data_IF_437678723548
#
_entry.id   IF_437678723548
#
_cell.length_a   1.000
_cell.length_b   1.000
_cell.length_c   1.000
_cell.angle_alpha   90.00
_cell.angle_beta   90.00
_cell.angle_gamma   90.00
#
_symmetry.space_group_name_H-M   'P 1'
#
loop_
_entity.id
_entity.type
_entity.pdbx_description
1 polymer ?
#
# COMPACT_ATOMS: atom_id res chain seq x y z
N UNK A 1 10.89 -2.95 11.72
CA UNK A 1 11.87 -1.89 11.93
C UNK A 1 12.31 -1.29 10.78
N UNK A 2 12.77 0.28 11.29
CA UNK A 2 13.45 0.86 9.79
C UNK A 2 13.97 0.30 9.10
N UNK A 3 15.14 -0.44 10.25
CA UNK A 3 16.67 -1.28 9.47
C UNK A 3 16.45 -1.55 8.29
N UNK A 4 15.24 -2.85 9.00
CA UNK A 4 14.75 -3.92 7.77
C UNK A 4 14.50 -3.09 6.58
N UNK A 5 13.81 -2.22 6.52
CA UNK A 5 13.63 -1.51 5.27
C UNK A 5 14.76 -0.77 4.49
N UNK A 6 15.79 -0.17 4.99
CA UNK A 6 16.70 0.77 4.61
C UNK A 6 17.30 -0.89 4.30
N UNK A 7 17.83 -1.49 4.66
CA UNK A 7 19.00 -2.69 4.21
C UNK A 7 18.46 -3.11 2.61
N UNK A 8 17.56 -2.84 2.23
CA UNK A 8 16.57 -3.22 0.80
C UNK A 8 16.77 -2.15 -0.29
N UNK A 9 16.49 -1.02 0.39
CA UNK A 9 16.68 0.16 -0.25
C UNK A 9 18.11 0.46 -1.32
N UNK A 10 17.49 1.57 -2.10
CA UNK A 10 18.99 2.60 -2.21
C UNK A 10 18.99 3.81 -1.63
N UNK A 11 20.03 4.05 -0.89
CA UNK A 11 20.63 5.20 -0.43
C UNK A 11 19.77 6.24 -0.29
N UNK A 12 19.01 6.92 -1.77
CA UNK A 12 18.20 7.62 -1.85
C UNK A 12 17.47 7.56 -1.45
N UNK A 13 16.70 6.63 -0.80
CA UNK A 13 15.05 6.12 0.08
C UNK A 13 15.65 5.90 1.16
N UNK A 14 16.46 5.85 1.13
CA UNK A 14 16.66 5.34 3.09
C UNK A 14 15.84 6.46 4.30
N UNK A 15 15.36 5.99 4.83
CA UNK A 15 14.32 6.53 6.19
C UNK A 15 15.48 6.92 6.95
N UNK A 16 15.98 8.62 7.31
CA UNK A 16 16.50 9.37 8.17
C UNK A 16 16.28 9.14 9.71
N UNK A 17 15.93 7.79 10.23
CA UNK A 17 15.94 6.79 11.72
C UNK A 17 17.14 5.65 12.22
N UNK A 18 17.18 5.94 13.21
CA UNK A 18 17.95 4.99 14.06
C UNK A 18 17.58 3.38 13.09
N UNK A 19 17.71 2.41 13.28
CA UNK A 19 17.69 0.90 12.67
C UNK A 19 16.87 0.34 13.48
N UNK A 20 16.72 0.50 14.66
CA UNK A 20 15.89 -0.23 15.46
C UNK A 20 14.45 0.74 15.94
N UNK A 21 14.04 1.93 15.03
CA UNK A 21 13.17 2.14 15.61
C UNK A 21 11.91 1.54 14.63
N UNK A 22 10.96 2.00 15.80
CA UNK A 22 9.54 0.51 15.72
C UNK A 22 8.69 1.81 14.57
N UNK A 23 8.58 0.75 13.44
CA UNK A 23 7.51 1.64 12.42
C UNK A 23 6.38 -0.11 12.04
N UNK A 24 5.05 0.77 11.40
CA UNK A 24 4.37 -0.48 10.91
C UNK A 24 3.73 0.27 9.56
N UNK A 25 3.39 -0.74 8.89
CA UNK A 25 2.98 -0.68 7.86
C UNK A 25 0.94 -0.56 7.77
N UNK A 26 0.76 -0.15 7.32
CA UNK A 26 -0.55 0.60 7.56
C UNK A 26 -0.91 -0.13 5.88
N UNK A 27 -2.43 -0.94 5.93
CA UNK A 27 -3.46 -1.52 4.57
C UNK A 27 -4.83 -1.61 5.23
N UNK A 28 -4.97 -1.24 3.86
CA UNK A 28 -6.36 -1.24 3.52
C UNK A 28 -6.79 -2.59 3.03
N UNK A 29 -7.77 -3.18 3.58
CA UNK A 29 -8.47 -4.46 2.99
C UNK A 29 -9.71 -4.09 2.39
N UNK A 30 -10.25 -5.04 1.51
CA UNK A 30 -12.14 -4.22 0.94
C UNK A 30 -12.86 -3.87 1.73
N UNK A 31 -13.27 -3.95 3.10
CA UNK A 31 -14.13 -3.66 4.00
C UNK A 31 -13.78 -2.06 4.45
N UNK A 32 -12.63 -1.90 4.06
CA UNK A 32 -12.08 -0.34 4.49
C UNK A 32 -13.04 0.89 4.03
N UNK A 33 -13.39 -0.11 2.48
CA UNK A 33 -14.61 1.24 1.66
C UNK A 33 -16.21 1.59 2.54
N UNK A 34 -16.57 0.20 2.81
CA UNK A 34 -17.91 0.41 3.58
C UNK A 34 -17.72 0.45 4.22
N UNK A 35 -16.62 0.55 5.70
CA UNK A 35 -16.30 0.77 6.97
C UNK A 35 -15.82 2.18 7.34
N UNK A 36 -15.07 2.22 6.79
CA UNK A 36 -14.34 3.71 6.67
C UNK A 36 -14.67 5.13 5.41
N UNK A 37 -14.16 4.48 4.60
CA UNK A 37 -14.91 5.38 3.22
C UNK A 37 -16.21 6.24 3.35
N UNK A 38 -17.46 5.23 3.07
CA UNK A 38 -18.31 5.67 3.19
C UNK A 38 -19.00 6.37 4.61
N UNK A 39 -19.01 6.28 5.90
CA UNK A 39 -18.76 6.87 6.66
C UNK A 39 -18.31 8.39 6.51
N UNK A 40 -17.13 7.86 6.62
CA UNK A 40 -16.48 9.45 6.16
C UNK A 40 -17.19 10.43 5.27
N UNK A 41 -17.32 10.12 3.87
CA UNK A 41 -17.72 10.83 2.64
C UNK A 41 -19.45 11.53 3.60
N UNK A 42 -19.92 10.92 4.49
CA UNK A 42 -21.02 10.94 4.83
C UNK A 42 -21.35 11.87 6.12
N UNK A 43 -19.85 12.02 6.50
CA UNK A 43 -20.06 13.00 7.97
C UNK A 43 -19.39 14.19 7.91
N UNK A 44 -18.28 14.03 6.70
CA UNK A 44 -17.09 15.18 6.89
C UNK A 44 -17.06 16.16 5.97
N UNK A 45 -16.93 17.23 5.93
CA UNK A 45 -16.90 17.87 5.22
C UNK A 45 -15.63 18.04 4.13
N UNK A 46 -15.70 17.06 2.96
CA UNK A 46 -14.67 16.78 2.16
C UNK A 46 -13.79 18.05 1.68
N UNK A 47 -12.62 18.49 1.33
CA UNK A 47 -11.90 19.32 0.50
C UNK A 47 -11.77 18.62 -0.83
N UNK A 48 -12.42 19.85 -1.57
CA UNK A 48 -12.49 19.07 -3.20
C UNK A 48 -11.12 18.99 -3.85
N UNK A 49 -10.13 19.40 -3.27
CA UNK A 49 -8.67 19.44 -4.19
C UNK A 49 -8.12 17.90 -3.80
N UNK A 50 -8.42 17.02 -3.01
CA UNK A 50 -8.30 15.80 -2.30
C UNK A 50 -8.35 14.83 -3.05
N UNK A 51 -8.31 13.89 -3.07
CA UNK A 51 -9.16 12.20 -3.16
C UNK A 51 -9.78 12.20 -2.13
N UNK A 52 -11.38 11.50 -2.19
CA UNK A 52 -12.04 11.21 -1.08
C UNK A 52 -10.96 10.04 0.21
N UNK A 53 -10.51 8.89 -0.66
CA UNK A 53 -9.96 8.10 -0.06
C UNK A 53 -8.75 8.32 0.37
N UNK A 54 -7.85 9.66 0.12
CA UNK A 54 -7.03 10.13 0.42
C UNK A 54 -7.10 10.44 1.91
N UNK A 55 -8.48 11.62 1.51
CA UNK A 55 -8.54 12.15 3.50
C UNK A 55 -9.15 11.49 3.96
N UNK A 56 -9.97 10.24 3.66
CA UNK A 56 -10.42 9.08 4.97
C UNK A 56 -9.47 8.60 5.71
N UNK A 57 -8.23 8.40 5.02
CA UNK A 57 -6.74 7.39 5.14
C UNK A 57 -6.09 8.52 6.43
N UNK A 58 -5.72 9.88 5.66
CA UNK A 58 -5.56 10.62 6.52
C UNK A 58 -6.36 11.32 7.91
N UNK A 59 -7.26 11.15 7.60
CA UNK A 59 -8.41 11.28 8.96
C UNK A 59 -8.42 10.24 10.30
N UNK A 60 -8.29 9.13 9.63
CA UNK A 60 -8.27 7.90 10.53
C UNK A 60 -6.68 8.09 11.16
N UNK A 61 -5.62 8.01 10.21
CA UNK A 61 -4.43 7.93 11.06
C UNK A 61 -3.76 9.25 11.84
N UNK A 62 -4.56 10.57 11.68
CA UNK A 62 -4.33 11.61 12.30
C UNK A 62 -5.18 11.11 13.67
N UNK A 63 -5.93 10.48 13.91
CA UNK A 63 -6.54 10.07 14.92
C UNK A 63 -5.88 9.44 15.51
N UNK A 64 -5.49 8.59 15.22
CA UNK A 64 -4.29 7.75 15.48
C UNK A 64 -3.15 8.12 16.47
N UNK A 65 -2.52 9.46 15.79
CA UNK A 65 -2.19 10.08 16.77
C UNK A 65 -2.13 11.14 18.19
N UNK A 66 -3.65 11.43 17.64
CA UNK A 66 -4.37 11.94 19.43
C UNK A 66 -4.21 10.69 20.15
N UNK A 67 -4.45 9.45 19.71
CA UNK A 67 -4.04 8.42 20.91
C UNK A 67 -2.74 8.30 21.56
N UNK A 68 -1.74 8.87 20.86
CA UNK A 68 -0.38 8.83 21.98
C UNK A 68 0.10 9.76 21.99
N UNK A 69 -0.62 11.16 23.12
CA UNK A 69 -0.53 12.25 22.79
C UNK A 69 1.29 12.56 23.63
N UNK A 70 1.76 11.42 24.02
CA UNK A 70 3.30 11.72 24.57
C UNK A 70 4.06 11.32 23.72
N UNK A 71 3.93 10.84 23.14
CA UNK A 71 5.10 10.17 21.88
C UNK A 71 5.06 10.45 20.40
N UNK A 72 6.10 11.14 20.37
CA UNK A 72 6.27 11.25 18.81
C UNK A 72 6.02 10.30 17.69
N UNK A 73 4.50 10.65 16.63
CA UNK A 73 4.16 9.83 16.09
C UNK A 73 4.47 10.47 14.39
N UNK A 74 5.08 9.57 13.69
CA UNK A 74 5.25 10.51 12.24
C UNK A 74 4.44 9.79 11.50
N UNK A 75 3.72 10.01 10.36
CA UNK A 75 3.23 9.20 9.47
C UNK A 75 3.69 10.36 8.12
N UNK A 76 3.81 8.51 7.32
CA UNK A 76 4.09 9.22 5.39
C UNK A 76 2.91 7.84 4.85
N UNK A 77 2.54 8.66 3.65
CA UNK A 77 1.53 8.37 3.34
C UNK A 77 2.15 7.86 1.93
N UNK A 78 1.38 6.60 0.96
CA UNK A 78 1.67 6.30 -0.41
C UNK A 78 1.49 6.94 -0.98
N UNK A 79 0.97 7.94 -1.22
CA UNK A 79 0.70 8.84 -2.25
C UNK A 79 1.22 10.18 -2.35
N UNK A 80 2.77 10.38 -0.84
CA UNK A 80 3.29 11.50 -0.52
C UNK A 80 4.32 11.45 -1.52
N UNK A 81 4.66 12.73 -2.54
CA UNK A 81 5.75 12.43 -3.27
C UNK A 81 6.40 14.10 -3.23
N UNK A 82 8.23 13.59 -2.88
CA UNK A 82 9.01 14.79 -2.37
C UNK A 82 8.95 16.22 -3.99
N UNK A 83 9.65 16.82 -3.54
CA UNK A 83 10.06 18.12 -4.74
C UNK A 83 10.45 17.36 -5.89
N UNK A 84 11.36 16.37 -5.71
CA UNK A 84 12.23 15.77 -6.92
C UNK A 84 11.22 15.03 -7.29
N UNK A 85 9.85 14.46 -7.19
CA UNK A 85 8.86 13.37 -8.17
C UNK A 85 9.14 12.44 -7.84
N UNK A 86 10.60 12.20 -6.16
CA UNK A 86 10.65 10.65 -5.98
C UNK A 86 9.27 10.39 -4.55
N UNK A 87 8.67 9.22 -4.51
CA UNK A 87 7.81 8.77 -3.55
C UNK A 87 8.52 8.87 -1.97
N UNK A 88 7.68 9.45 -1.18
CA UNK A 88 8.40 10.04 0.32
C UNK A 88 9.29 8.65 0.69
N UNK A 89 8.45 7.29 0.71
CA UNK A 89 8.95 6.08 0.82
C UNK A 89 8.50 4.76 -0.17
N UNK A 90 9.40 3.68 -0.52
CA UNK A 90 8.88 2.77 -1.29
C UNK A 90 7.48 1.54 -0.70
N UNK A 91 6.06 1.95 -0.88
CA UNK A 91 5.22 1.33 -0.09
C UNK A 91 5.65 -0.32 -0.25
N UNK A 92 5.63 -0.62 -0.91
CA UNK A 92 5.45 -2.23 -1.50
C UNK A 92 6.57 -2.81 -0.83
N UNK A 93 7.84 -2.24 -1.12
CA UNK A 93 9.27 -2.82 0.21
C UNK A 93 9.03 -2.60 1.53
N UNK A 94 8.32 -1.56 2.00
CA UNK A 94 8.15 -1.56 3.11
C UNK A 94 6.91 -2.31 4.05
N UNK A 95 6.26 -3.38 3.13
CA UNK A 95 5.05 -4.24 3.23
C UNK A 95 5.85 -5.42 3.27
N UNK A 96 6.62 -5.82 3.03
CA UNK A 96 7.31 -6.61 2.21
C UNK A 96 7.99 -7.11 3.51
N UNK A 97 8.94 -6.07 3.89
CA UNK A 97 9.94 -6.29 5.04
C UNK A 97 9.01 -6.26 6.06
N UNK A 98 7.86 -5.77 6.42
CA UNK A 98 7.11 -6.26 7.76
C UNK A 98 6.23 -7.32 7.33
N UNK A 99 6.59 -8.15 6.67
CA UNK A 99 6.15 -9.48 6.42
C UNK A 99 4.36 -9.46 6.05
N UNK A 100 3.53 -8.39 5.63
CA UNK A 100 2.79 -8.15 5.45
C UNK A 100 2.17 -8.68 3.94
N UNK A 101 3.16 -8.62 3.07
CA UNK A 101 2.32 -9.08 1.54
C UNK A 101 4.10 -9.23 1.14
N UNK A 102 3.77 -10.63 0.27
CA UNK A 102 5.23 -10.75 -0.77
C UNK A 102 5.11 -9.50 -1.98
N UNK A 103 6.34 -9.35 -2.44
CA UNK A 103 6.55 -8.25 -3.21
C UNK A 103 7.21 -8.68 -4.29
N UNK A 104 6.03 -9.37 -5.55
CA UNK A 104 7.12 -10.11 -6.80
C UNK A 104 7.67 -9.01 -7.78
N UNK A 105 8.68 -8.98 -7.86
CA UNK A 105 9.54 -8.05 -8.67
C UNK A 105 10.22 -8.85 -9.98
N UNK A 106 10.17 -8.47 -10.98
CA UNK A 106 11.12 -8.70 -12.34
C UNK A 106 12.03 -10.07 -11.96
N UNK A 107 13.24 -9.32 -10.61
CA UNK A 107 13.96 -10.37 -10.12
C UNK A 107 13.88 -11.95 -9.60
N UNK A 108 12.59 -11.94 -9.43
CA UNK A 108 12.09 -13.34 -8.59
C UNK A 108 11.38 -14.48 -10.09
N UNK A 109 11.55 -13.98 -11.41
CA UNK A 109 11.62 -14.86 -12.60
C UNK A 109 13.18 -14.87 -12.90
N UNK A 110 13.49 -16.05 -13.15
CA UNK A 110 14.83 -16.48 -13.43
C UNK A 110 14.76 -16.35 -15.12
N UNK A 111 14.13 -16.83 -15.98
CA UNK A 111 13.95 -16.75 -17.45
C UNK A 111 13.36 -15.79 -17.82
N UNK A 112 12.96 -14.26 -17.34
CA UNK A 112 11.92 -13.39 -17.85
C UNK A 112 11.74 -13.42 -19.33
N UNK A 113 10.54 -13.03 -19.99
CA UNK A 113 10.36 -13.02 -21.43
C UNK A 113 10.27 -11.53 -21.89
N UNK A 114 10.12 -10.66 -20.40
CA UNK A 114 10.04 -9.16 -20.94
C UNK A 114 11.07 -8.30 -21.61
N UNK A 115 12.15 -9.31 -22.05
CA UNK A 115 13.68 -8.30 -22.90
C UNK A 115 13.95 -7.19 -21.79
N UNK A 116 13.47 -5.59 -22.70
CA UNK A 116 14.45 -4.75 -22.70
C UNK A 116 12.72 -3.62 -21.46
N UNK A 117 11.91 -4.47 -22.20
CA UNK A 117 10.83 -4.09 -20.96
C UNK A 117 10.91 -3.40 -19.69
N UNK A 118 10.25 -2.46 -19.06
CA UNK A 118 10.46 -1.78 -17.75
C UNK A 118 9.15 -2.93 -17.11
N UNK A 119 9.33 -3.69 -15.90
CA UNK A 119 8.46 -4.11 -15.50
C UNK A 119 8.61 -4.16 -13.54
N UNK A 120 7.29 -3.18 -13.61
CA UNK A 120 6.90 -3.04 -11.90
C UNK A 120 6.27 -4.00 -11.39
N UNK A 121 7.28 -4.30 -10.25
CA UNK A 121 6.50 -5.13 -9.17
C UNK A 121 5.26 -5.18 -8.49
N UNK A 122 4.88 -6.08 -8.09
CA UNK A 122 3.38 -6.20 -7.21
C UNK A 122 3.69 -6.72 -5.89
N UNK A 123 2.65 -6.48 -5.15
CA UNK A 123 2.55 -7.15 -3.80
C UNK A 123 1.40 -7.70 -3.94
N UNK A 124 1.38 -9.28 -3.03
CA UNK A 124 0.25 -10.15 -3.29
C UNK A 124 -0.15 -10.74 -1.44
N UNK A 125 -0.85 -10.01 -1.09
CA UNK A 125 -1.46 -10.42 0.91
C UNK A 125 -1.79 -12.05 0.45
N UNK A 126 -1.44 -12.50 1.62
CA UNK A 126 -1.63 -14.21 1.59
C UNK A 126 -3.35 -14.21 1.90
N UNK A 127 -4.25 -13.46 2.19
CA UNK A 127 -5.42 -13.61 2.42
C UNK A 127 -6.73 -12.65 1.91
N UNK A 128 -5.83 -11.52 0.70
CA UNK A 128 -6.65 -10.89 0.06
C UNK A 128 -5.96 -10.67 -1.56
N UNK A 129 -5.11 -11.05 -1.80
CA UNK A 129 -4.51 -11.21 -2.96
C UNK A 129 -4.11 -9.99 -3.29
N UNK A 130 -4.18 -9.53 -4.38
CA UNK A 130 -4.29 -7.84 -5.21
C UNK A 130 -5.37 -7.07 -4.41
N UNK A 131 -6.54 -7.86 -3.98
CA UNK A 131 -8.01 -6.79 -3.50
C UNK A 131 -7.21 -5.87 -1.93
N UNK A 132 -5.79 -5.01 -1.93
CA UNK A 132 -5.92 -4.35 -0.75
C UNK A 132 -4.78 -3.22 -1.34
N UNK A 133 -4.55 -2.30 -0.32
CA UNK A 133 -3.55 -1.40 -0.91
C UNK A 133 -2.58 -0.81 0.01
N UNK A 134 -1.51 -0.50 0.40
CA UNK A 134 -0.93 0.09 0.67
C UNK A 134 -1.24 1.39 1.35
N UNK A 135 -1.42 1.82 2.75
CA UNK A 135 -1.90 3.35 2.99
C UNK A 135 -0.61 4.29 3.62
N UNK A 136 0.16 3.79 4.14
CA UNK A 136 1.20 5.09 5.08
C UNK A 136 2.20 3.79 5.77
N UNK A 137 2.80 4.34 6.16
CA UNK A 137 3.87 4.27 7.40
C UNK A 137 3.35 5.00 8.41
N UNK A 138 3.87 4.67 9.46
CA UNK A 138 3.29 5.09 10.93
C UNK A 138 5.18 4.51 11.68
N UNK A 139 6.14 5.72 12.23
CA UNK A 139 6.70 5.62 12.81
C UNK A 139 6.64 6.14 13.94
N UNK A 140 7.87 5.52 15.40
CA UNK A 140 7.87 6.00 16.64
C UNK A 140 9.84 6.41 16.64
N UNK A 141 9.85 7.44 16.42
CA UNK A 141 10.76 7.46 16.63
C UNK A 141 11.39 7.40 18.26
N UNK A 142 10.57 7.73 18.61
CA UNK A 142 11.06 7.68 20.40
C UNK A 142 10.85 6.00 21.25
N UNK A 143 10.74 5.11 19.99
CA UNK A 143 10.46 3.50 20.48
C UNK A 143 11.39 3.31 19.40
N UNK A 144 12.43 2.09 20.35
CA UNK A 144 13.89 1.51 19.84
C UNK A 144 13.23 -0.26 20.18
N UNK A 145 13.56 -0.91 19.22
CA UNK A 145 12.79 -2.48 19.20
C UNK A 145 13.79 -3.34 19.07
N UNK A 146 15.47 -3.34 19.63
CA UNK A 146 16.57 -4.31 18.89
C UNK A 146 15.95 -5.57 19.31
N UNK A 147 15.02 -6.03 20.07
CA UNK A 147 14.67 -7.52 20.11
C UNK A 147 13.55 -7.99 19.29
N UNK A 148 12.96 -6.69 18.35
CA UNK A 148 12.19 -7.47 17.22
C UNK A 148 12.69 -8.12 16.07
N UNK A 149 11.94 -9.39 16.36
CA UNK A 149 12.46 -9.94 15.21
C UNK A 149 11.54 -10.26 13.79
N UNK A 150 12.44 -10.01 12.44
CA UNK A 150 11.43 -10.36 11.63
C UNK A 150 10.92 -11.50 11.19
N UNK A 151 9.69 -10.93 10.78
CA UNK A 151 8.72 -12.22 10.16
C UNK A 151 8.86 -12.26 8.38
N UNK A 152 9.41 -13.47 7.94
CA UNK A 152 9.32 -13.13 6.61
C UNK A 152 7.67 -13.07 6.18
N UNK A 153 7.50 -12.32 5.01
CA UNK A 153 6.15 -12.26 4.27
C UNK A 153 6.05 -13.90 3.43
N UNK A 154 4.70 -14.09 3.59
CA UNK A 154 4.50 -15.49 2.81
C UNK A 154 4.14 -15.40 1.17
N UNK A 155 5.34 -16.32 0.28
CA UNK A 155 5.30 -16.69 -0.60
C UNK A 155 3.94 -17.81 -1.18
N UNK A 156 2.92 -16.64 -1.07
CA UNK A 156 1.85 -17.06 -1.80
C UNK A 156 2.13 -17.62 -3.72
N UNK A 157 2.56 -17.02 -3.99
CA UNK A 157 2.67 -17.50 -6.12
C UNK A 157 4.31 -18.33 -6.07
N UNK A 158 4.09 -19.16 -5.64
CA UNK A 158 5.32 -19.82 -5.78
C UNK A 158 6.13 -20.63 -6.83
N UNK A 159 5.07 -20.27 -7.48
CA UNK A 159 5.16 -21.41 -9.34
C UNK A 159 6.17 -19.62 -10.41
N UNK A 160 7.13 -20.50 -10.80
CA UNK A 160 7.89 -19.26 -11.96
C UNK A 160 6.44 -18.58 -12.49
N UNK A 161 5.58 -19.58 -13.26
CA UNK A 161 4.40 -19.51 -14.38
C UNK A 161 4.02 -18.72 -13.71
N UNK A 162 3.51 -18.79 -12.47
CA UNK A 162 2.47 -17.56 -11.88
C UNK A 162 2.69 -16.36 -11.80
N UNK A 163 3.79 -16.19 -11.57
CA UNK A 163 4.90 -15.04 -10.94
C UNK A 163 5.04 -14.32 -12.28
N UNK A 164 5.14 -14.77 -13.46
CA UNK A 164 4.73 -14.54 -14.95
C UNK A 164 3.89 -13.67 -15.05
N UNK A 165 2.78 -14.88 -14.88
CA UNK A 165 0.95 -14.36 -15.19
C UNK A 165 1.34 -13.50 -14.36
N UNK A 166 1.24 -12.96 -13.11
CA UNK A 166 1.27 -11.91 -12.16
C UNK A 166 1.67 -10.52 -12.81
N UNK A 167 2.92 -10.53 -13.10
CA UNK A 167 3.42 -9.48 -13.73
C UNK A 167 2.68 -9.07 -14.80
N UNK A 168 3.00 -9.87 -15.56
CA UNK A 168 2.35 -9.18 -16.99
C UNK A 168 0.63 -8.93 -16.73
N UNK A 169 -0.22 -9.38 -16.20
CA UNK A 169 -1.38 -8.58 -15.86
C UNK A 169 -1.36 -7.58 -14.87
N UNK A 170 -0.37 -7.48 -13.66
CA UNK A 170 -0.18 -6.22 -13.78
C UNK A 170 0.08 -4.81 -14.23
N UNK A 171 1.26 -5.65 -15.54
CA UNK A 171 1.67 -4.63 -15.93
C UNK A 171 0.83 -4.66 -17.19
N UNK A 172 0.54 -4.58 -17.87
CA UNK A 172 -0.54 -5.06 -19.18
C UNK A 172 -1.83 -4.59 -19.01
N UNK A 173 -2.66 -5.50 -17.96
CA UNK A 173 -4.04 -5.72 -17.73
C UNK A 173 -4.64 -5.00 -16.67
N UNK A 174 -3.98 -4.36 -16.05
CA UNK A 174 -4.51 -4.13 -14.42
C UNK A 174 -6.11 -3.37 -14.08
N UNK A 175 -6.51 -2.95 -15.11
CA UNK A 175 -7.49 -2.08 -15.50
C UNK A 175 -8.68 -3.75 -15.36
N UNK A 176 -8.35 -4.92 -16.14
CA UNK A 176 -9.34 -5.56 -15.59
C UNK A 176 -9.26 -6.26 -14.69
N UNK A 177 -8.26 -6.32 -13.32
CA UNK A 177 -8.03 -6.99 -12.19
C UNK A 177 -7.73 -8.33 -11.63
N UNK A 178 -7.44 -8.96 -12.86
CA UNK A 178 -7.60 -10.78 -12.39
C UNK A 178 -6.34 -10.78 -11.93
N UNK A 179 -5.13 -9.43 -12.07
CA UNK A 179 -3.87 -10.07 -11.32
C UNK A 179 -4.11 -9.87 -10.19
N UNK A 180 -5.32 -8.97 -9.19
CA UNK A 180 -5.60 -9.82 -7.61
C UNK A 180 -6.52 -10.62 -7.75
N UNK A 181 -6.40 -11.94 -8.18
CA UNK A 181 -6.94 -13.05 -8.35
C UNK A 181 -6.01 -13.96 -8.39
N UNK A 182 -4.84 -13.95 -8.48
CA UNK A 182 -3.72 -14.64 -8.65
C UNK A 182 -3.67 -15.85 -7.74
N UNK A 183 -4.11 -15.87 -6.68
CA UNK A 183 -4.39 -16.44 -5.41
C UNK A 183 -5.79 -16.83 -5.24
N UNK A 184 -6.30 -18.01 -4.62
CA UNK A 184 -7.60 -17.68 -3.63
C UNK A 184 -7.80 -16.96 -2.82
N UNK A 185 -8.70 -16.11 -2.85
CA UNK A 185 -9.10 -14.76 -1.55
C UNK A 185 -9.75 -14.50 -0.85
N UNK A 186 -10.04 -14.56 0.24
CA UNK A 186 -11.51 -14.31 1.32
C UNK A 186 -12.10 -13.35 0.69
N UNK A 187 -11.91 -12.23 0.57
CA UNK A 187 -12.71 -11.22 0.14
C UNK A 187 -12.30 -10.16 -1.18
N UNK A 188 -13.19 -9.90 -1.47
CA UNK A 188 -12.84 -8.74 -2.90
C UNK A 188 -13.15 -8.11 -2.79
N UNK A 189 -12.89 -6.57 -3.55
CA UNK A 189 -13.67 -5.57 -3.86
C UNK A 189 -15.09 -5.93 -3.78
N UNK A 190 -15.72 -5.16 -3.49
CA UNK A 190 -17.77 -5.26 -4.12
C UNK A 190 -17.64 -4.83 -5.39
N UNK A 191 -18.49 -4.69 -6.19
CA UNK A 191 -19.12 -4.04 -7.82
C UNK A 191 -18.69 -2.56 -7.58
N UNK A 192 -19.47 -2.18 -6.42
CA UNK A 192 -19.63 -0.59 -6.11
C UNK A 192 -18.25 -0.22 -6.16
N UNK A 193 -17.45 -1.05 -4.85
CA UNK A 193 -16.34 -0.01 -4.65
C UNK A 193 -15.33 -0.43 -6.08
N UNK A 194 -15.40 -1.24 -6.75
CA UNK A 194 -14.94 -1.60 -8.23
C UNK A 194 -15.13 -0.38 -9.28
N UNK A 195 -16.32 -0.30 -8.85
CA UNK A 195 -16.79 1.04 -10.15
C UNK A 195 -16.54 2.04 -9.58
N UNK A 196 -15.96 2.93 -8.40
CA UNK A 196 -15.53 3.64 -7.58
C UNK A 196 -13.97 3.58 -8.04
N UNK A 197 -13.34 2.63 -8.09
CA UNK A 197 -11.95 2.70 -8.06
C UNK A 197 -11.47 2.92 -9.74
N UNK A 198 -12.62 2.50 -10.52
CA UNK A 198 -12.24 2.38 -11.93
C UNK A 198 -12.61 3.88 -12.27
N UNK A 199 -13.59 4.71 -12.01
CA UNK A 199 -13.61 6.20 -11.78
C UNK A 199 -12.28 6.95 -11.76
N UNK A 200 -12.12 7.66 -12.89
CA UNK A 200 -10.89 8.41 -12.63
C UNK A 200 -10.94 9.74 -11.38
N UNK A 201 -10.20 9.96 -10.68
CA UNK A 201 -9.84 10.58 -9.58
C UNK A 201 -10.60 12.37 -9.24
N UNK A 202 -10.71 12.78 -10.33
CA UNK A 202 -11.43 13.97 -10.87
C UNK A 202 -12.90 13.89 -11.14
N UNK A 203 -13.20 12.77 -11.35
CA UNK A 203 -14.58 12.38 -11.37
C UNK A 203 -15.47 11.61 -10.48
N UNK A 204 -14.71 11.14 -9.12
CA UNK A 204 -14.97 10.69 -7.88
C UNK A 204 -16.04 11.44 -7.16
N UNK A 205 -15.98 12.96 -6.78
CA UNK A 205 -16.20 13.35 -5.81
C UNK A 205 -17.93 13.47 -6.68
N UNK A 206 -18.17 13.72 -7.81
CA UNK A 206 -19.37 13.38 -9.16
C UNK A 206 -19.96 12.38 -8.70
N UNK A 207 -19.42 10.92 -9.11
CA UNK A 207 -19.83 9.85 -8.12
C UNK A 207 -20.59 10.28 -7.17
N UNK A 208 -19.99 10.46 -6.34
CA UNK A 208 -20.12 10.50 -4.42
C UNK A 208 -21.32 11.43 -4.67
N UNK A 209 -22.12 12.23 -5.77
CA UNK A 209 -22.94 13.48 -5.32
C UNK A 209 -22.66 14.35 -4.82
N UNK A 210 -21.39 14.62 -4.35
CA UNK A 210 -20.99 16.10 -3.99
C UNK A 210 -20.46 16.77 -5.16
N UNK A 211 -21.87 18.11 -5.09
CA UNK A 211 -20.86 19.53 -6.21
C UNK A 211 -20.17 20.22 -5.87
N UNK A 212 -19.43 20.54 -6.94
CA UNK A 212 -18.39 21.85 -6.85
C UNK A 212 -19.28 22.79 -6.11
#
# INVERSE_FOLDING_TARGET
KVGWYNAVVQSAFHLPYPDDTLAFVVLSTPSMFEKALKPFVNKERLKIIRDPVDQCVSHHLSRLKEKFPDQTVDIMFDYEILPNRKPKFLAQTAAHVAGAAYYYQRKDVKLDPWGKKKIFGVCIHPRYGGWFAIRGLLLFPDIQVPFLEQSAPVDCVSTEQQRIELLEQFNFHWQDTRYRDIIEVKEKYSEEQKAYFATPPAERFKLLGLTQ
#
